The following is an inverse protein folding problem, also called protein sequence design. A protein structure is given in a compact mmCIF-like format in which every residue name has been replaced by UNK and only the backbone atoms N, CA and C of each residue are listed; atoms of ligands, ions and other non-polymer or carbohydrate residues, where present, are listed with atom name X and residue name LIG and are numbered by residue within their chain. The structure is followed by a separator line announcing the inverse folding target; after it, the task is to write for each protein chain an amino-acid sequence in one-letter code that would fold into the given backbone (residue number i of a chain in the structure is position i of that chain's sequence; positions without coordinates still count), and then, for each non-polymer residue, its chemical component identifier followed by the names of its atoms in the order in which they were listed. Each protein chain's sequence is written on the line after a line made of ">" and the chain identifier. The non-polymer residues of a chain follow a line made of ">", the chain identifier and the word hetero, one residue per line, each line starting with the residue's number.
data_IF_940108725501
#
_entry.id   IF_940108725501
#
_cell.length_a   1.000
_cell.length_b   1.000
_cell.length_c   1.000
_cell.angle_alpha   90.00
_cell.angle_beta   90.00
_cell.angle_gamma   90.00
#
_symmetry.space_group_name_H-M   'P 1'
#
loop_
_entity.id
_entity.type
_entity.pdbx_description
1 polymer ?
#
# COMPACT_ATOMS: atom_id res chain seq x y z
N UNK A 1 -7.62 -8.03 16.24
CA UNK A 1 -6.87 -6.82 15.92
C UNK A 1 -7.51 -5.82 17.29
N UNK A 2 -7.10 -5.38 18.34
CA UNK A 2 -7.17 -4.45 19.28
C UNK A 2 -7.45 -3.05 18.84
N UNK A 3 -8.37 -1.93 19.53
CA UNK A 3 -8.62 -0.61 19.16
C UNK A 3 -7.58 0.04 19.93
N UNK A 4 -7.17 0.97 19.40
CA UNK A 4 -6.17 2.12 20.42
C UNK A 4 -6.01 1.81 22.00
N UNK A 5 -5.62 1.86 22.81
CA UNK A 5 -5.31 1.73 24.14
C UNK A 5 -4.45 2.79 24.78
N UNK A 6 -4.96 3.87 25.50
CA UNK A 6 -4.18 4.58 26.38
C UNK A 6 -3.62 4.11 27.66
N UNK A 7 -2.31 4.64 27.56
CA UNK A 7 -1.76 4.20 28.95
C UNK A 7 -1.92 5.01 30.15
N UNK A 8 -2.80 4.54 31.06
CA UNK A 8 -3.33 4.80 32.33
C UNK A 8 -2.37 4.47 33.32
N UNK A 9 -1.84 5.30 33.98
CA UNK A 9 -0.95 4.80 35.24
C UNK A 9 -0.54 3.77 35.18
N UNK A 10 0.50 3.67 34.07
CA UNK A 10 1.75 2.98 33.79
C UNK A 10 1.37 1.46 33.15
N UNK A 11 -0.15 1.14 32.89
CA UNK A 11 -0.82 -0.28 32.44
C UNK A 11 -2.05 -0.14 31.09
N UNK A 12 -2.13 -0.92 30.43
CA UNK A 12 -2.80 -1.15 29.59
C UNK A 12 -3.69 -2.31 29.40
N UNK A 13 -5.12 -2.09 29.48
CA UNK A 13 -6.14 -3.00 29.55
C UNK A 13 -6.62 -3.82 28.07
N UNK A 14 -6.36 -4.81 27.97
CA UNK A 14 -7.12 -5.56 26.85
C UNK A 14 -8.07 -6.01 26.99
N UNK A 15 -8.61 -6.29 25.72
CA UNK A 15 -10.29 -6.37 25.32
C UNK A 15 -10.32 -8.21 25.98
N UNK A 16 -8.98 -8.78 25.44
CA UNK A 16 -8.84 -10.53 25.38
C UNK A 16 -7.96 -10.73 26.09
N UNK A 17 -7.99 -11.66 26.61
CA UNK A 17 -6.42 -12.37 27.02
C UNK A 17 -5.59 -13.00 26.04
N UNK A 18 -4.57 -12.50 26.17
CA UNK A 18 -3.57 -13.09 24.85
C UNK A 18 -3.26 -14.62 25.34
N UNK A 19 -3.02 -15.77 24.54
CA UNK A 19 -2.72 -17.09 24.36
C UNK A 19 -1.45 -17.23 24.49
N UNK A 20 -0.36 -16.33 23.90
CA UNK A 20 1.30 -16.39 23.73
C UNK A 20 1.59 -15.34 23.79
N UNK A 21 1.53 -14.26 22.90
CA UNK A 21 2.12 -12.81 23.43
C UNK A 21 1.34 -11.79 22.37
N UNK A 22 1.82 -10.45 23.21
CA UNK A 22 1.38 -9.29 22.68
C UNK A 22 2.73 -8.13 22.63
N UNK A 23 1.81 -7.76 21.48
CA UNK A 23 2.93 -6.54 21.05
C UNK A 23 2.31 -5.40 20.56
N UNK A 24 3.08 -4.50 21.54
CA UNK A 24 2.26 -3.03 21.85
C UNK A 24 3.61 -2.23 20.58
N UNK A 25 3.14 -1.18 20.06
CA UNK A 25 4.07 -0.17 19.61
C UNK A 25 3.16 1.09 19.73
N UNK A 26 4.09 2.14 19.36
CA UNK A 26 3.23 3.64 18.73
C UNK A 26 2.41 3.55 17.84
N UNK A 27 1.49 4.01 16.64
CA UNK A 27 0.76 3.86 15.58
C UNK A 27 1.79 4.39 14.66
N UNK A 28 1.51 3.69 13.92
CA UNK A 28 2.95 4.25 12.29
C UNK A 28 2.70 4.16 11.65
N UNK A 29 1.18 4.75 10.61
CA UNK A 29 0.93 4.48 9.03
C UNK A 29 2.48 4.68 8.47
N UNK A 30 2.65 4.32 8.14
CA UNK A 30 3.60 4.92 6.59
C UNK A 30 3.15 4.64 5.20
N UNK A 31 3.44 5.46 4.65
CA UNK A 31 3.46 6.10 3.53
C UNK A 31 4.52 6.27 2.46
N UNK A 32 3.94 5.47 1.51
CA UNK A 32 5.29 5.17 0.50
C UNK A 32 4.73 5.87 -0.75
N UNK A 33 5.19 6.65 -1.45
CA UNK A 33 4.78 7.31 -2.83
C UNK A 33 5.44 7.40 -3.75
N UNK A 34 5.44 7.15 -4.96
CA UNK A 34 6.42 6.79 -5.71
C UNK A 34 7.05 7.68 -6.89
N UNK A 35 7.89 8.04 -6.92
CA UNK A 35 8.31 8.91 -8.28
C UNK A 35 7.04 9.34 -9.46
N UNK A 36 7.32 10.40 -9.64
CA UNK A 36 6.34 10.82 -11.01
C UNK A 36 6.91 9.29 -11.85
N UNK A 37 5.93 9.08 -12.87
CA UNK A 37 6.23 7.73 -13.91
C UNK A 37 6.88 8.69 -14.77
N UNK A 38 7.90 8.89 -15.53
CA UNK A 38 8.51 9.22 -16.68
C UNK A 38 9.39 8.15 -17.45
N UNK A 39 8.99 8.05 -18.91
CA UNK A 39 9.33 7.48 -19.95
C UNK A 39 9.57 7.94 -21.04
N UNK A 40 10.55 6.97 -21.60
CA UNK A 40 11.11 7.46 -23.06
C UNK A 40 10.85 6.33 -24.02
N UNK A 41 9.67 6.94 -24.89
CA UNK A 41 8.98 6.41 -26.06
C UNK A 41 9.56 6.48 -27.24
N UNK A 42 9.35 6.02 -28.25
CA UNK A 42 10.15 5.94 -29.61
C UNK A 42 9.26 7.23 -30.13
N UNK A 43 8.33 7.72 -29.64
CA UNK A 43 7.88 8.96 -30.32
C UNK A 43 8.45 10.36 -29.28
N UNK A 44 9.32 9.99 -28.26
CA UNK A 44 10.09 11.25 -27.45
C UNK A 44 9.74 10.83 -25.81
N UNK A 45 9.45 12.55 -24.53
CA UNK A 45 9.42 12.11 -23.50
C UNK A 45 8.39 12.72 -22.96
N UNK A 46 7.45 12.02 -22.12
CA UNK A 46 5.74 11.86 -22.12
C UNK A 46 6.14 13.19 -21.10
N UNK A 47 6.72 13.82 -20.36
CA UNK A 47 6.72 14.96 -18.92
C UNK A 47 5.55 15.60 -19.54
N UNK A 48 4.64 16.04 -18.55
CA UNK A 48 3.80 16.99 -18.46
C UNK A 48 2.51 16.40 -19.68
N UNK A 49 2.47 14.95 -20.00
CA UNK A 49 1.56 14.89 -20.77
C UNK A 49 0.23 13.56 -19.94
N UNK A 50 -0.54 13.54 -19.82
CA UNK A 50 -1.59 12.82 -19.59
C UNK A 50 -1.25 11.12 -19.72
N UNK A 51 -1.13 10.58 -18.36
CA UNK A 51 -0.59 9.40 -18.44
C UNK A 51 -1.68 8.55 -17.59
N UNK A 52 -2.25 6.91 -17.75
CA UNK A 52 -3.18 6.42 -16.54
C UNK A 52 -2.08 5.22 -16.69
N UNK A 53 -2.35 5.13 -15.18
CA UNK A 53 -1.34 3.62 -14.79
C UNK A 53 -2.96 2.74 -15.11
N UNK A 54 -3.11 1.73 -15.60
CA UNK A 54 -3.88 0.61 -15.80
C UNK A 54 -4.16 -0.55 -14.62
N UNK A 55 -2.58 -0.97 -14.52
CA UNK A 55 -2.77 -1.82 -13.43
C UNK A 55 -1.67 -1.85 -12.53
N UNK A 56 -1.57 -2.44 -11.50
CA UNK A 56 -0.22 -2.51 -10.03
C UNK A 56 -0.56 -3.43 -10.07
N UNK A 57 0.53 -3.79 -9.33
CA UNK A 57 1.36 -4.80 -8.62
C UNK A 57 2.21 -5.00 -7.80
N UNK A 58 1.77 -5.11 -6.88
CA UNK A 58 2.64 -4.89 -5.47
C UNK A 58 3.20 -6.53 -5.09
N UNK A 59 4.93 -6.28 -4.95
CA UNK A 59 4.96 -7.84 -4.48
C UNK A 59 5.62 -7.39 -2.79
N UNK A 60 4.94 -7.92 -2.25
CA UNK A 60 5.14 -8.23 -0.43
C UNK A 60 5.45 -9.22 0.37
N UNK A 61 6.00 -8.80 1.11
CA UNK A 61 6.78 -10.30 2.03
C UNK A 61 5.93 -10.10 3.33
N UNK A 62 5.69 -11.31 3.82
CA UNK A 62 5.28 -11.26 5.32
C UNK A 62 4.15 -10.01 5.75
N UNK A 63 3.08 -9.74 4.82
CA UNK A 63 2.67 -8.69 5.04
C UNK A 63 0.72 -9.05 5.37
N UNK A 64 0.49 -8.41 5.93
CA UNK A 64 -1.63 -8.52 6.39
C UNK A 64 -1.99 -7.53 6.06
N UNK A 65 -1.66 -6.25 5.52
CA UNK A 65 -2.28 -4.79 5.30
C UNK A 65 -1.65 -4.08 3.91
N UNK A 66 -2.12 -3.89 3.16
CA UNK A 66 -1.64 -2.54 2.28
C UNK A 66 -3.17 -2.13 1.60
N UNK A 67 -3.08 -0.65 1.49
CA UNK A 67 -3.44 0.12 0.35
C UNK A 67 -2.78 0.64 -0.72
N UNK A 68 -3.93 0.77 -1.64
CA UNK A 68 -3.03 1.16 -2.84
C UNK A 68 -4.25 2.67 -3.06
N UNK A 69 -3.74 3.80 -2.83
CA UNK A 69 -4.29 4.99 -3.63
C UNK A 69 -5.65 5.18 -2.69
N UNK A 70 -5.49 4.96 -0.82
CA UNK A 70 -6.90 5.29 -0.01
C UNK A 70 -7.37 3.56 -0.61
N UNK A 71 -7.31 2.79 -0.98
CA UNK A 71 -7.84 1.22 -1.05
C UNK A 71 -7.45 0.32 -0.72
N UNK A 72 -8.34 -0.14 -0.26
CA UNK A 72 -7.66 -1.95 0.58
C UNK A 72 -7.41 -2.65 -0.69
N UNK A 73 -6.35 -3.85 -0.43
CA UNK A 73 -6.37 -4.90 -0.98
C UNK A 73 -6.97 -5.85 0.19
N UNK A 74 -7.42 -7.24 -0.52
CA UNK A 74 -8.24 -8.19 0.98
C UNK A 74 -6.80 -8.71 1.02
N UNK A 75 -6.61 -9.15 2.02
CA UNK A 75 -5.48 -10.68 2.86
C UNK A 75 -6.86 -11.28 3.50
N UNK A 76 -6.19 -12.69 3.90
CA UNK A 76 -7.09 -13.77 4.57
C UNK A 76 -6.31 -13.64 5.93
N UNK A 77 -7.79 -12.99 6.85
CA UNK A 77 -7.12 -12.94 8.75
C UNK A 77 -6.28 -13.59 9.17
N UNK A 78 -5.55 -13.06 9.79
CA UNK A 78 -4.59 -13.88 10.68
C UNK A 78 -3.12 -14.42 9.81
N UNK A 79 -3.48 -14.39 8.82
CA UNK A 79 -2.11 -15.03 8.01
C UNK A 79 -1.41 -14.14 6.96
N UNK A 80 0.39 -15.02 7.67
CA UNK A 80 1.46 -13.53 6.32
C UNK A 80 0.61 -13.93 5.03
N UNK A 81 0.71 -13.05 4.48
CA UNK A 81 1.14 -13.00 3.04
C UNK A 81 2.17 -12.80 2.50
N UNK A 82 2.99 -13.64 1.47
CA UNK A 82 4.01 -13.29 1.04
C UNK A 82 3.70 -13.50 -0.63
N UNK A 83 4.17 -12.48 -1.31
CA UNK A 83 3.79 -12.94 -2.89
C UNK A 83 3.39 -11.44 -3.78
N UNK A 84 2.52 -11.58 -5.30
CA UNK A 84 1.82 -10.66 -5.59
C UNK A 84 0.65 -10.44 -5.17
N UNK A 85 0.48 -9.42 -5.14
CA UNK A 85 -0.84 -8.94 -5.15
C UNK A 85 -1.21 -7.71 -6.22
N UNK A 86 -2.41 -7.99 -6.81
CA UNK A 86 -2.36 -7.24 -8.15
C UNK A 86 -3.98 -6.25 -8.03
N UNK A 87 -3.85 -4.79 -8.76
CA UNK A 87 -5.07 -4.36 -8.38
C UNK A 87 -5.09 -4.11 -9.88
N UNK A 88 -6.60 -3.98 -10.41
CA UNK A 88 -7.20 -3.61 -11.93
C UNK A 88 -8.62 -3.83 -11.98
N UNK A 89 -9.36 -2.69 -13.00
CA UNK A 89 -8.40 -1.72 -13.73
C UNK A 89 -8.45 -0.92 -12.21
N UNK A 90 -7.60 -0.35 -12.64
CA UNK A 90 -6.97 1.18 -12.21
C UNK A 90 -7.62 2.41 -13.01
N UNK A 91 -8.61 3.48 -12.72
CA UNK A 91 -9.04 4.59 -13.77
C UNK A 91 -8.69 5.88 -13.04
N UNK A 92 -8.53 6.88 -13.46
CA UNK A 92 -7.96 8.35 -13.35
C UNK A 92 -7.24 8.54 -14.72
N UNK A 93 -7.02 9.77 -15.29
CA UNK A 93 -5.78 10.11 -15.50
C UNK A 93 -4.72 11.54 -15.20
N UNK A 94 -3.23 11.42 -14.74
CA UNK A 94 -2.63 12.02 -14.18
C UNK A 94 -1.35 12.73 -15.01
N UNK A 95 -1.25 13.51 -14.98
CA UNK A 95 0.39 14.21 -15.54
C UNK A 95 1.41 13.57 -14.75
N UNK A 96 1.30 13.13 -13.68
CA UNK A 96 2.43 12.79 -12.93
C UNK A 96 2.59 11.24 -12.88
N UNK A 97 1.17 10.68 -12.70
CA UNK A 97 1.53 8.97 -12.39
C UNK A 97 1.68 8.16 -11.38
N UNK A 98 1.77 9.04 -10.76
CA UNK A 98 1.98 8.45 -8.80
C UNK A 98 1.13 7.70 -8.33
N UNK A 99 1.73 6.31 -7.32
CA UNK A 99 1.04 5.46 -6.84
C UNK A 99 1.45 6.17 -5.27
N UNK A 100 0.73 6.20 -3.99
CA UNK A 100 0.49 5.72 -2.92
C UNK A 100 0.34 4.78 -1.92
N UNK A 101 1.27 4.11 -1.55
CA UNK A 101 1.16 2.72 -0.77
C UNK A 101 1.20 3.09 0.81
N UNK A 102 -0.05 2.29 1.52
CA UNK A 102 0.19 2.82 2.59
C UNK A 102 -0.89 1.24 3.60
N UNK A 103 -0.97 1.59 4.85
CA UNK A 103 -1.83 1.16 5.33
C UNK A 103 -3.18 1.53 6.28
N UNK A 104 -4.18 0.60 6.39
CA UNK A 104 -5.29 1.24 7.18
C UNK A 104 -5.37 0.68 8.36
N UNK A 105 -4.50 -0.34 8.66
CA UNK A 105 -4.87 -0.71 9.87
C UNK A 105 -3.17 -1.01 10.32
N UNK A 106 -2.63 -1.09 11.60
CA UNK A 106 -1.51 -1.21 12.23
C UNK A 106 -0.76 -2.57 12.13
N UNK A 107 -1.02 -3.41 11.27
CA UNK A 107 -0.20 -4.60 10.77
C UNK A 107 0.81 -4.60 9.68
N UNK A 108 1.37 -6.29 9.94
CA UNK A 108 2.75 -6.22 9.37
C UNK A 108 2.99 -6.10 7.53
N UNK A 109 3.80 -5.18 7.97
CA UNK A 109 3.63 -4.74 6.10
C UNK A 109 5.02 -4.14 5.46
N UNK A 110 5.34 -5.32 4.27
CA UNK A 110 7.16 -4.67 3.66
C UNK A 110 6.76 -4.93 2.16
N UNK A 111 7.06 -3.99 1.51
CA UNK A 111 6.47 -3.79 0.13
C UNK A 111 8.26 -4.12 -0.61
N UNK A 112 8.43 -4.82 -1.54
CA UNK A 112 9.75 -5.52 -2.13
C UNK A 112 9.72 -4.78 -3.04
N UNK A 113 8.54 -4.21 -3.99
CA UNK A 113 8.88 -3.74 -5.25
C UNK A 113 7.24 -3.26 -6.01
N UNK A 114 6.92 -2.54 -7.15
CA UNK A 114 5.42 -2.33 -7.52
C UNK A 114 6.44 -2.95 -9.32
N UNK A 115 5.30 -3.40 -9.63
CA UNK A 115 5.47 -3.80 -11.27
C UNK A 115 4.10 -2.89 -11.50
N UNK A 116 3.99 -1.92 -12.46
CA UNK A 116 2.86 -1.57 -13.24
C UNK A 116 2.52 -1.26 -14.50
N UNK A 117 1.56 -1.46 -15.21
CA UNK A 117 1.44 -0.77 -16.45
C UNK A 117 0.56 0.69 -16.82
N UNK A 118 1.38 1.71 -17.66
CA UNK A 118 1.12 2.84 -18.34
C UNK A 118 0.61 3.19 -19.78
N UNK A 119 -0.37 3.56 -19.44
CA UNK A 119 -1.14 4.14 -21.04
C UNK A 119 -0.94 5.97 -21.18
N UNK A 120 -0.54 5.93 -22.29
CA UNK A 120 -0.34 7.65 -22.34
C UNK A 120 -0.93 7.69 -23.81
N UNK A 121 -1.86 8.44 -23.43
CA UNK A 121 -3.09 9.74 -24.51
C UNK A 121 -1.86 10.20 -25.17
N UNK A 122 -1.62 9.92 -26.58
CA UNK A 122 -0.49 10.37 -27.40
C UNK A 122 -1.75 11.07 -28.08
N UNK A 123 -1.72 12.31 -27.92
CA UNK A 123 -2.22 13.68 -28.90
C UNK A 123 -1.43 13.64 -30.30
#
# INVERSE_FOLDING_TARGET
>A
MQSDKTVSSGGITLDSVPTSYVEIGLDYTPIVKTMPTELKLASGNIVGQKKRITEATALVYLSQNLTLNGNDFAFTNAEFFTGKKRRKPMLGYDREGQMTFSQSQPLFFTLLGIEYKVSVGQK
#
